data_IF_829052382102
#
_entry.id   IF_829052382102
#
_cell.length_a   1.000
_cell.length_b   1.000
_cell.length_c   1.000
_cell.angle_alpha   90.00
_cell.angle_beta   90.00
_cell.angle_gamma   90.00
#
_symmetry.space_group_name_H-M   'P 1'
#
loop_
_entity.id
_entity.type
_entity.pdbx_description
1 polymer ?
#
# COMPACT_ATOMS: atom_id res chain seq x y z
N UNK A 1 29.61 8.22 5.87
CA UNK A 1 28.85 6.49 5.61
C UNK A 1 27.07 7.24 5.18
N UNK A 2 26.87 6.86 3.85
CA UNK A 2 25.38 6.83 3.68
C UNK A 2 24.72 5.07 4.63
N UNK A 3 24.38 5.07 5.30
CA UNK A 3 23.15 3.23 5.86
C UNK A 3 22.31 3.05 4.59
N UNK A 4 22.31 1.72 3.88
CA UNK A 4 21.42 1.40 3.24
C UNK A 4 19.74 1.51 3.67
N UNK A 5 19.02 1.82 2.73
CA UNK A 5 17.44 2.18 2.95
C UNK A 5 17.08 0.50 4.01
N UNK A 6 16.23 0.70 4.62
CA UNK A 6 15.51 -0.26 5.59
C UNK A 6 14.97 -1.23 4.77
N UNK A 7 14.47 -2.92 5.05
CA UNK A 7 14.18 -4.04 4.35
C UNK A 7 12.73 -2.78 3.84
N UNK A 8 12.00 -2.65 5.07
CA UNK A 8 10.81 -1.83 5.00
C UNK A 8 10.71 -1.01 4.00
N UNK A 9 10.98 0.11 3.97
CA UNK A 9 11.25 1.16 2.79
C UNK A 9 11.43 0.66 1.09
N UNK A 10 12.54 -0.21 1.23
CA UNK A 10 12.37 -1.07 0.19
C UNK A 10 11.42 -2.26 -0.28
N UNK A 11 10.67 -2.48 0.45
CA UNK A 11 9.13 -3.37 0.05
C UNK A 11 8.25 -2.41 -0.05
N UNK A 12 8.08 -0.96 0.34
CA UNK A 12 7.21 0.10 0.82
C UNK A 12 7.46 0.66 -1.39
N UNK A 13 8.78 0.41 -2.01
CA UNK A 13 9.13 1.17 -2.82
C UNK A 13 8.65 0.22 -3.66
N UNK A 14 9.12 -1.00 -3.60
CA UNK A 14 8.36 -2.29 -4.23
C UNK A 14 7.11 -2.43 -4.53
N UNK A 15 5.98 -2.10 -3.72
CA UNK A 15 4.95 -2.40 -3.96
C UNK A 15 4.18 -1.14 -4.53
N UNK A 16 4.99 0.33 -4.72
CA UNK A 16 4.52 1.26 -5.20
C UNK A 16 5.43 1.31 -6.72
N UNK A 17 6.61 0.81 -7.02
CA UNK A 17 6.74 0.10 -8.29
C UNK A 17 6.12 -0.99 -9.06
N UNK A 18 6.90 -1.70 -8.54
CA UNK A 18 6.94 -3.25 -9.50
C UNK A 18 4.90 -3.81 -8.83
N UNK A 19 5.00 -3.34 -7.64
CA UNK A 19 3.40 -3.77 -7.39
C UNK A 19 2.39 -2.48 -7.99
N UNK A 20 2.74 -1.86 -8.95
CA UNK A 20 2.21 -1.18 -10.01
C UNK A 20 2.25 -0.95 -11.47
N UNK A 21 2.92 -2.40 -11.88
CA UNK A 21 3.23 -2.38 -12.91
C UNK A 21 4.31 -1.75 -13.76
N UNK A 22 5.72 -0.71 -12.82
CA UNK A 22 6.67 -0.05 -13.64
C UNK A 22 7.78 -1.14 -12.78
N UNK A 23 9.23 -1.23 -13.49
CA UNK A 23 10.22 -1.74 -12.98
C UNK A 23 10.65 -0.61 -11.79
N UNK A 24 11.46 -1.45 -10.78
CA UNK A 24 12.64 -1.19 -10.08
C UNK A 24 14.22 -0.78 -10.14
N UNK A 25 14.25 0.69 -10.65
CA UNK A 25 16.17 0.67 -10.49
C UNK A 25 16.35 1.36 -9.30
N UNK A 26 17.27 -0.07 -8.87
CA UNK A 26 17.69 0.65 -7.24
C UNK A 26 19.54 1.02 -8.02
N UNK A 27 19.95 2.42 -7.17
CA UNK A 27 20.91 2.77 -7.49
C UNK A 27 21.59 2.31 -6.28
N UNK A 28 23.32 1.58 -6.17
CA UNK A 28 23.74 1.19 -5.28
C UNK A 28 25.28 1.52 -5.73
N UNK A 29 25.82 2.84 -5.11
CA UNK A 29 26.73 3.44 -5.30
C UNK A 29 28.44 2.42 -5.23
N UNK A 30 29.27 2.00 -5.73
CA UNK A 30 30.24 1.49 -5.38
C UNK A 30 31.39 1.92 -4.40
N UNK A 31 32.13 1.40 -3.20
CA UNK A 31 32.89 1.90 -1.99
C UNK A 31 34.44 1.96 -3.03
N UNK A 32 35.00 3.29 -2.43
CA UNK A 32 36.76 3.36 -2.59
C UNK A 32 37.07 2.26 -3.29
N UNK A 33 36.99 0.87 -3.03
CA UNK A 33 37.15 -0.12 -3.76
C UNK A 33 36.86 -0.89 -4.76
N UNK A 34 35.95 -0.09 -5.43
CA UNK A 34 34.96 -0.36 -6.91
C UNK A 34 34.28 -1.68 -7.03
N UNK A 35 33.66 -1.60 -5.05
CA UNK A 35 32.95 -3.19 -4.95
C UNK A 35 32.12 -2.30 -4.07
N UNK A 36 30.49 -3.44 -4.64
CA UNK A 36 29.10 -2.50 -3.29
C UNK A 36 29.74 -3.06 -1.64
N UNK A 37 29.21 -2.16 -0.91
CA UNK A 37 29.47 -2.12 0.59
C UNK A 37 28.84 -3.42 1.06
N UNK A 38 29.57 -4.08 2.17
CA UNK A 38 29.01 -5.36 2.94
C UNK A 38 27.90 -5.25 3.31
N UNK A 39 27.03 -4.25 3.63
CA UNK A 39 25.93 -3.80 4.48
C UNK A 39 24.83 -3.70 3.23
N UNK A 40 24.95 -2.75 2.20
CA UNK A 40 24.22 -3.21 0.60
C UNK A 40 24.20 -4.35 0.14
N UNK A 41 25.12 -5.13 0.05
CA UNK A 41 24.79 -6.40 -0.35
C UNK A 41 24.03 -7.63 0.51
N UNK A 42 24.25 -7.27 2.16
CA UNK A 42 23.03 -7.99 3.16
C UNK A 42 21.97 -7.29 2.84
N UNK A 43 21.62 -6.24 3.06
CA UNK A 43 20.12 -5.34 2.78
C UNK A 43 19.56 -6.12 1.11
N UNK A 44 20.50 -6.12 0.21
CA UNK A 44 20.14 -6.54 -0.65
C UNK A 44 19.60 -8.66 -0.94
N UNK A 45 20.26 -9.02 -0.40
CA UNK A 45 19.83 -10.46 0.13
C UNK A 45 18.53 -10.83 0.81
N UNK A 46 18.64 -9.60 2.01
CA UNK A 46 17.48 -9.88 2.60
C UNK A 46 16.57 -9.28 2.07
N UNK A 47 16.33 -8.58 1.88
CA UNK A 47 15.20 -7.81 0.49
C UNK A 47 14.89 -9.17 -0.86
N UNK A 48 15.85 -9.69 -1.60
CA UNK A 48 15.01 -11.01 -2.32
C UNK A 48 14.73 -12.27 -1.50
N UNK A 49 15.42 -12.41 -0.54
CA UNK A 49 14.82 -13.30 0.39
C UNK A 49 12.92 -12.77 1.13
N UNK A 50 13.07 -11.72 1.74
CA UNK A 50 11.46 -11.30 1.93
C UNK A 50 10.72 -11.32 0.74
N UNK A 51 11.37 -11.25 -0.93
CA UNK A 51 10.07 -11.01 -1.51
C UNK A 51 10.04 -12.55 -2.13
N UNK A 52 11.24 -13.41 -1.89
CA UNK A 52 10.56 -15.03 -2.12
C UNK A 52 9.93 -15.73 -1.19
N UNK A 53 9.53 -15.56 0.06
CA UNK A 53 8.78 -15.25 1.16
C UNK A 53 7.35 -14.42 1.28
N UNK A 54 7.45 -13.95 0.42
CA UNK A 54 6.35 -13.18 -0.05
C UNK A 54 5.41 -14.45 -1.02
N UNK A 55 5.87 -14.37 -2.46
CA UNK A 55 5.23 -15.29 -3.09
C UNK A 55 5.93 -16.92 -3.06
N UNK A 56 6.13 -17.08 -1.59
CA UNK A 56 6.25 -18.62 -1.53
C UNK A 56 4.81 -19.18 -1.55
N UNK A 57 4.05 -18.48 -1.54
CA UNK A 57 2.13 -19.69 -0.86
C UNK A 57 1.07 -18.29 -1.47
N UNK A 58 0.55 -18.73 -2.93
CA UNK A 58 -0.27 -18.27 -3.01
C UNK A 58 -2.02 -18.61 -2.81
N UNK A 59 -2.38 -18.44 -2.20
CA UNK A 59 -3.86 -18.62 -1.45
C UNK A 59 -4.44 -18.88 -2.31
N UNK A 60 -4.51 -18.75 -3.65
CA UNK A 60 -5.57 -18.38 -4.53
C UNK A 60 -5.36 -19.36 -5.58
N UNK A 61 -4.09 -19.69 -5.32
CA UNK A 61 -3.47 -20.93 -6.60
C UNK A 61 -4.93 -22.07 -6.34
N UNK A 62 -5.26 -22.22 -7.47
CA UNK A 62 -6.44 -23.48 -7.90
C UNK A 62 -7.82 -23.23 -7.16
N UNK A 63 -7.92 -21.99 -6.13
CA UNK A 63 -8.93 -21.25 -6.12
C UNK A 63 -10.70 -21.55 -7.41
N UNK A 64 -11.68 -21.84 -6.14
CA UNK A 64 -12.67 -22.05 -7.39
C UNK A 64 -13.03 -20.61 -7.57
N UNK A 65 -13.64 -20.13 -9.09
CA UNK A 65 -14.37 -18.58 -9.03
C UNK A 65 -15.45 -18.69 -9.53
N UNK A 66 -16.30 -17.81 -9.03
CA UNK A 66 -17.27 -17.78 -9.66
C UNK A 66 -17.86 -16.25 -10.21
N UNK A 67 -17.83 -16.13 -11.42
CA UNK A 67 -17.97 -14.98 -12.20
C UNK A 67 -19.21 -14.80 -12.23
N UNK A 68 -19.93 -13.19 -12.34
CA UNK A 68 -21.44 -13.10 -12.77
C UNK A 68 -21.54 -12.85 -13.99
N UNK A 69 -20.63 -12.89 -15.18
CA UNK A 69 -20.36 -12.90 -16.30
C UNK A 69 -19.27 -13.62 -16.71
N UNK A 70 -19.48 -14.05 -17.88
CA UNK A 70 -17.70 -14.94 -19.11
C UNK A 70 -18.54 -14.63 -20.52
N UNK A 71 -17.82 -14.11 -20.77
CA UNK A 71 -17.34 -14.11 -22.04
C UNK A 71 -17.34 -15.77 -22.94
N UNK A 72 -18.69 -16.04 -23.59
CA UNK A 72 -19.26 -17.13 -24.42
C UNK A 72 -17.91 -18.12 -25.24
N UNK A 73 -16.81 -17.50 -24.94
CA UNK A 73 -15.57 -18.55 -25.50
C UNK A 73 -14.73 -19.02 -24.47
N UNK A 74 -14.33 -20.40 -25.08
CA UNK A 74 -13.88 -21.50 -24.41
C UNK A 74 -12.20 -20.46 -23.94
N UNK A 75 -11.84 -19.62 -24.45
CA UNK A 75 -10.46 -18.85 -24.11
C UNK A 75 -10.81 -18.13 -22.48
N UNK A 76 -11.60 -17.79 -22.01
CA UNK A 76 -12.26 -16.87 -21.16
C UNK A 76 -12.83 -17.59 -20.22
N UNK A 77 -12.31 -18.14 -19.42
CA UNK A 77 -13.18 -18.66 -18.44
C UNK A 77 -12.85 -18.34 -16.75
N UNK A 78 -13.25 -18.53 -15.55
CA UNK A 78 -13.62 -17.73 -14.54
C UNK A 78 -12.31 -18.58 -14.09
N UNK A 79 -12.07 -19.79 -13.93
CA UNK A 79 -10.65 -20.65 -13.54
C UNK A 79 -9.81 -20.08 -14.14
N UNK A 80 -9.87 -19.37 -14.96
CA UNK A 80 -8.00 -18.90 -15.84
C UNK A 80 -7.84 -17.64 -14.72
N UNK A 81 -8.92 -17.38 -13.96
CA UNK A 81 -7.71 -16.33 -12.75
C UNK A 81 -6.99 -16.84 -11.88
N UNK A 82 -6.93 -18.53 -11.65
CA UNK A 82 -6.51 -18.79 -10.31
C UNK A 82 -5.33 -20.32 -11.06
N UNK A 83 -5.54 -20.56 -12.36
CA UNK A 83 -4.49 -21.46 -12.85
C UNK A 83 -3.05 -21.26 -12.93
N UNK A 84 -2.93 -20.09 -12.75
CA UNK A 84 -1.22 -20.00 -12.97
C UNK A 84 -0.75 -19.74 -14.65
N UNK A 85 -1.55 -20.06 -15.66
CA UNK A 85 -1.08 -19.71 -16.32
C UNK A 85 -1.49 -18.09 -17.18
N UNK A 86 -0.25 -17.44 -17.56
CA UNK A 86 -0.43 -16.07 -17.96
C UNK A 86 -1.46 -16.00 -19.40
N UNK A 87 -1.12 -17.00 -20.04
CA UNK A 87 -1.48 -17.33 -21.26
C UNK A 87 -3.00 -17.26 -21.05
N UNK A 88 -3.82 -17.36 -20.32
CA UNK A 88 -5.02 -17.94 -19.98
C UNK A 88 -5.77 -16.73 -19.81
N UNK A 89 -7.13 -16.40 -19.70
CA UNK A 89 -7.68 -15.36 -19.07
C UNK A 89 -8.92 -15.42 -18.84
N UNK A 90 -9.82 -14.36 -18.24
CA UNK A 90 -11.16 -14.36 -17.82
C UNK A 90 -11.83 -12.80 -18.66
N UNK A 91 -12.60 -12.91 -19.04
CA UNK A 91 -13.63 -11.18 -19.54
C UNK A 91 -15.08 -11.85 -19.21
N UNK A 92 -15.64 -10.57 -18.65
CA UNK A 92 -17.08 -10.66 -18.55
C UNK A 92 -18.17 -10.78 -20.02
N UNK A 93 -19.14 -10.58 -20.68
CA UNK A 93 -19.50 -10.90 -21.08
C UNK A 93 -19.23 -9.81 -22.12
N UNK A 94 -19.46 -10.18 -23.62
CA UNK A 94 -19.16 -8.98 -24.66
C UNK A 94 -20.10 -7.95 -24.09
N UNK A 95 -19.12 -6.33 -25.00
CA UNK A 95 -18.58 -5.43 -24.76
C UNK A 95 -19.35 -4.88 -23.59
N UNK A 96 -19.21 -5.69 -22.54
CA UNK A 96 -19.33 -5.21 -20.70
C UNK A 96 -17.96 -4.63 -20.37
N UNK A 97 -18.68 -2.81 -19.77
CA UNK A 97 -17.15 -2.20 -19.07
C UNK A 97 -16.91 -2.36 -17.25
N UNK A 98 -18.02 -3.49 -17.06
CA UNK A 98 -17.73 -3.56 -15.39
C UNK A 98 -18.10 -5.62 -15.68
N UNK A 99 -17.86 -5.87 -14.34
CA UNK A 99 -18.08 -7.56 -14.04
C UNK A 99 -17.11 -7.56 -12.36
N UNK A 100 -17.67 -8.98 -11.96
CA UNK A 100 -17.26 -9.54 -11.00
C UNK A 100 -17.05 -10.96 -10.63
N UNK A 101 -16.39 -11.03 -10.09
CA UNK A 101 -15.99 -12.51 -10.00
C UNK A 101 -15.98 -12.80 -7.71
N UNK A 102 -16.07 -14.08 -7.60
CA UNK A 102 -15.96 -14.36 -6.23
C UNK A 102 -15.29 -15.34 -6.20
N UNK A 103 -13.69 -15.92 -5.40
CA UNK A 103 -12.95 -16.55 -5.29
C UNK A 103 -13.22 -17.78 -3.95
N UNK A 104 -13.43 -18.58 -3.35
CA UNK A 104 -13.34 -19.51 -2.47
C UNK A 104 -12.06 -20.01 -2.23
N UNK A 105 -11.46 -19.49 -1.59
CA UNK A 105 -10.23 -19.80 -1.20
C UNK A 105 -9.85 -21.85 -0.48
N UNK A 106 -10.97 -21.95 -0.78
CA UNK A 106 -11.66 -23.43 0.13
C UNK A 106 -11.40 -23.53 1.60
N UNK A 107 -10.64 -22.87 2.14
CA UNK A 107 -10.83 -22.75 3.47
C UNK A 107 -10.28 -20.94 4.11
N UNK A 108 -10.86 -20.67 5.32
CA UNK A 108 -10.48 -19.55 6.43
C UNK A 108 -8.84 -19.46 5.86
N UNK A 109 -8.26 -18.09 5.38
CA UNK A 109 -6.50 -17.79 5.16
C UNK A 109 -6.49 -16.50 6.06
N UNK A 110 -5.24 -16.28 6.50
CA UNK A 110 -4.68 -15.34 6.66
C UNK A 110 -4.39 -14.53 5.83
N UNK A 111 -4.27 -13.53 5.42
CA UNK A 111 -3.52 -12.52 4.16
C UNK A 111 -3.82 -11.13 4.31
N UNK A 112 -3.10 -10.52 3.74
CA UNK A 112 -3.01 -9.13 3.53
C UNK A 112 -2.95 -8.03 2.09
N UNK A 113 -2.35 -9.17 1.38
CA UNK A 113 -1.95 -8.76 -0.10
C UNK A 113 -2.81 -9.52 -0.96
N UNK A 114 -3.27 -8.93 -2.26
CA UNK A 114 -3.86 -9.05 -3.82
C UNK A 114 -3.19 -8.89 -4.45
N UNK A 115 -2.50 -9.46 -5.72
CA UNK A 115 -2.72 -9.13 -6.74
C UNK A 115 -3.41 -9.05 -8.08
N UNK A 116 -3.94 -8.34 -9.00
CA UNK A 116 -4.33 -8.53 -9.95
C UNK A 116 -3.28 -8.48 -11.50
N UNK A 117 -3.44 -9.31 -12.48
CA UNK A 117 -3.05 -8.83 -13.48
C UNK A 117 -4.04 -9.06 -14.49
N UNK A 118 -4.52 -7.97 -15.68
CA UNK A 118 -4.86 -7.53 -16.80
C UNK A 118 -3.89 -8.65 -18.12
N UNK A 119 -4.46 -8.80 -18.86
CA UNK A 119 -3.80 -9.34 -20.36
C UNK A 119 -3.44 -8.85 -20.53
N UNK A 120 -1.93 -7.76 -20.46
CA UNK A 120 -1.48 -6.31 -20.98
C UNK A 120 -1.27 -6.57 -22.41
N UNK A 121 -1.01 -7.41 -23.11
CA UNK A 121 -1.21 -7.83 -24.35
C UNK A 121 -2.42 -7.47 -25.38
N UNK A 122 -3.60 -7.17 -24.90
CA UNK A 122 -4.69 -6.87 -25.27
C UNK A 122 -5.05 -5.56 -24.84
N UNK A 123 -4.05 -4.69 -24.29
CA UNK A 123 -3.89 -3.40 -23.73
C UNK A 123 -4.84 -3.14 -22.29
N UNK A 124 -4.07 -1.87 -21.66
CA UNK A 124 -4.92 -1.73 -20.19
C UNK A 124 -6.73 -1.23 -20.76
N UNK A 125 -7.24 -1.45 -19.80
CA UNK A 125 -8.78 -1.43 -19.87
C UNK A 125 -9.34 -1.26 -18.54
N UNK A 126 -9.24 -1.76 -17.72
CA UNK A 126 -9.58 -1.68 -15.92
C UNK A 126 -9.11 0.09 -15.50
N UNK A 127 -9.88 0.81 -15.61
CA UNK A 127 -10.04 2.16 -14.64
C UNK A 127 -10.08 2.58 -13.59
N UNK A 128 -11.25 1.70 -12.93
CA UNK A 128 -12.14 1.40 -11.66
C UNK A 128 -12.08 -0.21 -11.06
N UNK A 129 -11.75 -0.50 -10.03
CA UNK A 129 -11.76 -1.76 -9.00
C UNK A 129 -11.86 -1.56 -7.68
N UNK A 130 -12.82 -2.42 -7.37
CA UNK A 130 -12.78 -3.06 -5.88
C UNK A 130 -12.40 -3.92 -5.62
N UNK A 131 -11.75 -4.19 -4.11
CA UNK A 131 -11.50 -5.61 -3.52
C UNK A 131 -12.24 -5.57 -2.29
N UNK A 132 -13.17 -6.54 -1.92
CA UNK A 132 -13.90 -7.24 -0.45
C UNK A 132 -13.66 -8.33 -0.06
N UNK A 133 -13.38 -8.45 1.04
CA UNK A 133 -13.26 -9.64 1.77
C UNK A 133 -15.11 -10.29 2.63
N UNK A 134 -15.05 -11.39 2.75
CA UNK A 134 -16.38 -12.18 3.74
C UNK A 134 -15.86 -11.94 5.39
N UNK A 135 -15.67 -11.22 6.22
CA UNK A 135 -15.93 -11.47 7.26
C UNK A 135 -17.27 -11.48 8.11
N UNK A 136 -17.14 -12.47 8.94
CA UNK A 136 -18.49 -13.05 9.69
C UNK A 136 -19.79 -12.72 8.72
N UNK A 137 -19.68 -12.94 7.52
CA UNK A 137 -20.71 -13.56 6.92
C UNK A 137 -21.11 -12.28 5.88
N UNK A 138 -20.23 -11.41 6.01
CA UNK A 138 -20.76 -10.01 5.75
C UNK A 138 -19.40 -9.44 4.53
N UNK A 139 -19.46 -9.00 3.89
CA UNK A 139 -18.48 -7.96 2.95
C UNK A 139 -18.13 -7.03 3.39
N UNK A 140 -16.94 -6.91 3.72
CA UNK A 140 -16.27 -5.40 3.86
C UNK A 140 -15.24 -5.41 3.11
N UNK A 141 -14.85 -3.67 2.79
CA UNK A 141 -14.05 -3.64 1.92
C UNK A 141 -12.20 -3.69 2.28
N UNK A 142 -11.48 -4.48 1.21
CA UNK A 142 -10.40 -4.30 1.80
C UNK A 142 -9.69 -3.90 0.87
N UNK A 143 -9.55 -3.21 -0.38
CA UNK A 143 -9.05 -2.19 -0.86
C UNK A 143 -9.57 -1.82 -2.13
N UNK A 144 -9.07 -1.11 -3.09
CA UNK A 144 -9.32 -0.62 -4.05
C UNK A 144 -8.78 -0.16 -5.32
N UNK A 145 -8.50 0.27 -6.36
CA UNK A 145 -7.57 0.93 -7.42
C UNK A 145 -8.12 1.56 -8.52
N UNK A 146 -7.27 2.59 -9.20
CA UNK A 146 -8.16 2.84 -10.90
C UNK A 146 -8.09 2.37 -11.69
N UNK A 147 -6.72 1.74 -11.59
CA UNK A 147 -5.68 0.55 -12.95
C UNK A 147 -5.56 -0.85 -12.37
N UNK A 148 -5.79 -1.69 -13.55
CA UNK A 148 -4.75 -3.29 -12.86
C UNK A 148 -3.11 -2.92 -13.67
N UNK A 149 -3.30 -3.35 -15.13
CA UNK A 149 -2.00 -3.24 -15.52
C UNK A 149 -1.36 -4.31 -15.78
N UNK A 150 -0.02 -4.77 -16.46
CA UNK A 150 0.43 -5.75 -16.21
C UNK A 150 0.31 -6.61 -14.82
N UNK A 151 0.74 -5.58 -13.92
CA UNK A 151 0.65 -6.03 -12.36
C UNK A 151 0.04 -4.62 -11.44
N UNK A 152 -0.92 -5.39 -10.50
CA UNK A 152 -1.46 -4.44 -9.47
C UNK A 152 -1.44 -4.99 -7.89
N UNK A 153 -0.79 -5.03 -7.14
CA UNK A 153 -0.87 -5.18 -5.67
C UNK A 153 -1.89 -4.34 -4.53
N UNK A 154 -2.66 -4.90 -4.02
CA UNK A 154 -3.35 -4.05 -3.01
C UNK A 154 -2.94 -4.63 -1.73
N UNK A 155 -2.27 -3.62 -1.17
CA UNK A 155 -2.11 -4.13 0.32
C UNK A 155 -3.12 -4.06 1.15
N UNK A 156 -4.34 -4.68 2.02
CA UNK A 156 -5.01 -4.32 3.07
C UNK A 156 -4.45 -4.79 4.04
N UNK A 157 -5.50 -4.39 4.96
CA UNK A 157 -5.18 -4.60 6.69
C UNK A 157 -5.18 -5.93 6.73
N UNK A 158 -4.35 -6.95 7.66
CA UNK A 158 -4.35 -8.43 7.69
C UNK A 158 -6.32 -8.90 7.96
N UNK A 159 -6.56 -9.49 7.43
CA UNK A 159 -7.77 -10.35 7.33
C UNK A 159 -7.57 -11.87 7.33
N UNK A 160 -8.62 -12.33 8.01
CA UNK A 160 -9.18 -13.86 7.68
C UNK A 160 -10.29 -14.37 7.59
N UNK A 161 -9.76 -14.34 6.16
CA UNK A 161 -11.30 -14.54 5.44
C UNK A 161 -10.68 -16.02 4.07
N UNK A 162 -12.07 -16.53 4.20
CA UNK A 162 -11.73 -17.81 3.54
C UNK A 162 -12.55 -17.12 1.33
N UNK A 163 -13.62 -16.18 1.27
CA UNK A 163 -14.18 -15.45 0.61
C UNK A 163 -13.43 -14.02 0.06
N UNK A 164 -13.19 -13.85 -1.45
CA UNK A 164 -13.04 -12.28 -1.73
C UNK A 164 -13.54 -12.34 -2.67
N UNK A 165 -14.07 -11.11 -3.53
CA UNK A 165 -14.52 -10.64 -4.39
C UNK A 165 -14.02 -9.57 -4.92
N UNK A 166 -13.60 -9.82 -6.11
CA UNK A 166 -13.10 -8.21 -7.37
C UNK A 166 -14.04 -7.81 -7.71
N UNK A 167 -14.33 -6.53 -7.73
CA UNK A 167 -15.55 -6.12 -8.90
C UNK A 167 -14.71 -4.39 -9.35
N UNK A 168 -15.20 -4.97 -10.73
CA UNK A 168 -14.27 -4.09 -11.75
C UNK A 168 -15.26 -2.64 -12.16
N UNK A 169 -15.35 -1.51 -11.74
CA UNK A 169 -16.04 -0.62 -11.79
C UNK A 169 -16.27 0.03 -12.63
N UNK A 170 -15.26 0.27 -13.05
CA UNK A 170 -14.60 0.78 -14.88
C UNK A 170 -13.98 0.30 -15.71
N UNK A 171 -14.17 0.20 -16.68
CA UNK A 171 -13.18 0.05 -18.08
C UNK A 171 -13.47 0.71 -19.12
N UNK A 172 -12.59 1.11 -19.85
CA UNK A 172 -12.27 1.83 -21.51
C UNK A 172 -13.01 1.23 -22.16
N UNK A 173 -12.65 -0.46 -22.03
CA UNK A 173 -12.97 -1.49 -22.66
C UNK A 173 -13.16 -2.73 -22.05
N UNK A 174 -14.19 -4.41 -22.74
CA UNK A 174 -14.47 -5.25 -21.95
C UNK A 174 -12.75 -5.46 -21.47
N UNK A 175 -13.14 -5.56 -19.57
CA UNK A 175 -11.88 -6.36 -19.11
C UNK A 175 -11.39 -7.31 -19.38
N UNK A 176 -10.06 -7.70 -19.44
CA UNK A 176 -9.75 -8.79 -19.44
C UNK A 176 -8.15 -9.36 -18.36
N UNK A 177 -8.73 -10.49 -17.74
CA UNK A 177 -7.81 -10.62 -16.67
C UNK A 177 -7.41 -11.38 -17.17
N UNK A 178 -5.83 -12.15 -16.40
CA UNK A 178 -4.92 -13.45 -16.61
C UNK A 178 -4.48 -14.35 -15.35
N UNK A 179 -4.67 -13.30 -14.29
CA UNK A 179 -4.44 -13.64 -13.27
C UNK A 179 -5.30 -12.92 -11.42
N UNK A 180 -5.19 -13.70 -10.84
CA UNK A 180 -5.40 -13.09 -9.30
C UNK A 180 -4.76 -14.08 -8.22
N UNK A 181 -3.68 -13.23 -7.35
CA UNK A 181 -3.01 -13.93 -6.59
C UNK A 181 -3.16 -13.14 -4.76
N UNK A 182 -2.87 -14.37 -3.99
CA UNK A 182 -3.91 -13.76 -2.75
C UNK A 182 -2.69 -14.24 -1.70
N UNK A 183 -1.60 -13.46 -1.31
CA UNK A 183 -0.40 -13.78 -0.22
C UNK A 183 -0.47 -12.90 0.66
N UNK A 184 0.56 -13.12 1.88
CA UNK A 184 0.74 -12.35 3.00
C UNK A 184 2.15 -12.52 3.13
N UNK A 185 1.90 -10.93 3.78
CA UNK A 185 3.21 -10.00 4.10
C UNK A 185 4.62 -11.18 4.89
N UNK A 186 5.65 -10.90 4.95
CA UNK A 186 6.35 -11.42 5.82
C UNK A 186 6.61 -10.87 6.85
N UNK A 187 6.63 -11.51 7.77
CA UNK A 187 6.23 -10.96 9.74
C UNK A 187 7.66 -9.97 9.78
N UNK A 188 8.65 -10.44 9.14
CA UNK A 188 9.92 -10.03 9.00
C UNK A 188 9.89 -7.96 8.44
N UNK A 189 8.73 -7.71 7.87
CA UNK A 189 8.29 -6.66 7.22
C UNK A 189 7.39 -5.82 8.74
N UNK A 190 6.86 -6.42 9.35
CA UNK A 190 5.87 -5.99 9.94
C UNK A 190 6.42 -5.62 11.66
N UNK A 191 7.56 -5.79 11.85
CA UNK A 191 7.67 -5.52 13.08
C UNK A 191 9.00 -4.12 13.19
N UNK A 192 9.34 -3.76 12.25
CA UNK A 192 10.67 -3.02 12.00
C UNK A 192 10.31 -1.65 12.12
N UNK A 193 9.13 -1.21 11.82
CA UNK A 193 8.81 0.45 11.37
C UNK A 193 7.76 0.99 11.54
N UNK A 194 6.78 0.42 12.06
CA UNK A 194 5.59 0.53 12.80
C UNK A 194 4.22 1.70 11.77
N UNK A 195 4.47 1.88 10.43
CA UNK A 195 3.42 1.79 9.40
C UNK A 195 2.87 1.07 8.36
N UNK A 196 1.89 0.92 8.19
CA UNK A 196 1.25 -0.27 6.81
C UNK A 196 1.89 0.46 5.51
N UNK A 197 2.30 -0.80 4.74
CA UNK A 197 3.07 -0.97 3.67
C UNK A 197 1.53 -0.58 2.59
N UNK A 198 2.24 0.11 1.47
CA UNK A 198 1.59 0.03 -0.04
C UNK A 198 0.27 1.38 0.45
N UNK A 199 0.33 2.14 1.04
CA UNK A 199 -0.61 3.07 1.20
C UNK A 199 -0.26 4.16 0.47
N UNK A 200 -1.50 4.75 0.42
CA UNK A 200 -1.16 6.11 -0.42
C UNK A 200 -0.70 7.14 0.73
N UNK A 201 0.53 7.69 0.59
CA UNK A 201 1.62 8.30 1.09
C UNK A 201 1.40 10.14 0.63
N UNK A 202 1.21 11.16 1.58
CA UNK A 202 1.13 11.99 2.02
C UNK A 202 2.68 12.69 2.52
N UNK A 203 3.13 13.40 1.81
CA UNK A 203 4.19 14.15 2.30
C UNK A 203 4.11 15.60 2.07
N UNK A 204 5.09 16.68 3.15
CA UNK A 204 5.04 17.76 3.02
C UNK A 204 5.00 18.28 1.85
N UNK A 205 5.74 17.84 0.95
CA UNK A 205 5.22 17.97 -0.86
C UNK A 205 3.72 18.40 -1.19
N UNK A 206 3.20 17.47 -0.65
CA UNK A 206 1.93 17.35 -0.88
C UNK A 206 0.87 18.05 0.27
N UNK A 207 1.47 18.30 1.45
CA UNK A 207 0.70 19.82 2.03
C UNK A 207 0.04 20.50 1.25
N UNK A 208 -1.57 20.41 1.27
CA UNK A 208 -2.46 21.51 0.93
C UNK A 208 -1.81 23.32 1.37
N UNK A 209 -2.25 22.82 2.77
CA UNK A 209 -1.82 24.14 3.45
C UNK A 209 -0.84 24.11 4.41
N UNK A 210 0.09 24.45 4.80
CA UNK A 210 1.03 24.86 5.74
C UNK A 210 0.82 26.87 6.11
N UNK A 211 0.45 26.30 7.46
CA UNK A 211 0.16 27.84 8.25
C UNK A 211 1.70 28.32 8.97
N UNK A 212 2.42 28.81 9.11
CA UNK A 212 3.44 29.26 10.26
C UNK A 212 4.92 28.70 9.35
N UNK A 213 5.99 28.94 9.76
CA UNK A 213 7.34 28.52 9.32
C UNK A 213 7.57 27.28 9.32
N UNK A 214 7.96 26.62 8.16
CA UNK A 214 8.36 25.17 8.59
C UNK A 214 9.76 25.06 7.72
N UNK A 215 10.76 24.22 8.00
CA UNK A 215 11.65 23.76 7.56
C UNK A 215 11.91 22.59 6.93
N UNK A 216 12.32 22.44 5.46
CA UNK A 216 12.42 20.99 5.22
C UNK A 216 13.52 20.06 5.97
N UNK A 217 14.08 18.81 6.10
CA UNK A 217 15.26 18.37 6.00
C UNK A 217 14.87 17.01 5.34
N UNK A 218 16.31 16.85 4.26
CA UNK A 218 16.15 15.48 3.29
C UNK A 218 16.22 13.99 3.77
N UNK A 219 15.49 13.74 4.94
CA UNK A 219 15.64 12.81 5.92
C UNK A 219 14.34 11.99 6.24
N UNK A 220 13.09 12.06 5.90
CA UNK A 220 11.86 11.40 6.18
C UNK A 220 11.78 10.10 5.32
N UNK A 221 10.33 9.57 5.44
CA UNK A 221 10.40 8.32 4.51
C UNK A 221 11.00 8.05 2.87
N UNK A 222 10.51 9.12 2.07
CA UNK A 222 10.53 9.49 1.21
C UNK A 222 11.73 10.83 0.82
N UNK A 223 12.75 10.46 1.61
CA UNK A 223 13.92 11.74 1.52
C UNK A 223 13.25 13.14 2.02
N UNK A 224 12.01 13.91 2.50
CA UNK A 224 11.98 14.80 3.23
C UNK A 224 10.95 14.35 4.62
N UNK A 225 11.17 15.61 5.32
CA UNK A 225 10.19 15.74 6.03
C UNK A 225 9.90 17.00 6.13
N UNK A 226 9.22 17.65 7.50
CA UNK A 226 9.01 19.16 7.58
C UNK A 226 9.06 19.35 9.07
N UNK A 227 9.80 20.63 9.56
CA UNK A 227 9.72 20.97 11.22
C UNK A 227 9.66 21.80 11.43
N UNK A 228 8.97 22.40 12.41
CA UNK A 228 8.85 23.24 12.91
C UNK A 228 8.85 23.55 14.57
N UNK A 229 9.22 24.82 15.20
CA UNK A 229 9.39 25.05 16.46
C UNK A 229 8.05 26.56 16.92
N UNK A 230 7.77 26.66 15.76
CA UNK A 230 6.51 27.48 15.72
C UNK A 230 5.27 27.59 16.22
N UNK A 231 5.08 27.87 17.61
CA UNK A 231 3.61 27.53 18.39
C UNK A 231 2.22 28.01 17.75
N UNK A 232 1.37 26.93 17.35
CA UNK A 232 0.34 27.39 16.49
C UNK A 232 0.69 26.86 14.80
N UNK A 233 1.99 26.86 13.98
CA UNK A 233 2.23 26.23 12.89
C UNK A 233 1.34 25.09 12.84
N UNK A 234 0.88 25.02 11.90
CA UNK A 234 0.34 23.60 10.87
C UNK A 234 0.11 23.56 9.57
N UNK A 235 -0.09 21.90 9.19
CA UNK A 235 -0.03 21.41 8.32
C UNK A 235 -1.45 20.83 7.51
N UNK A 236 -1.66 21.19 7.04
CA UNK A 236 -2.80 19.99 6.39
C UNK A 236 -2.85 19.30 5.03
N UNK A 237 -3.59 17.98 5.24
CA UNK A 237 -3.70 17.04 4.13
C UNK A 237 -5.17 16.36 4.07
N UNK A 238 -5.29 16.40 2.88
CA UNK A 238 -6.89 15.50 2.04
C UNK A 238 -6.51 14.64 1.63
N UNK A 239 -7.12 13.51 1.87
CA UNK A 239 -7.54 12.38 1.77
C UNK A 239 -8.27 11.18 1.69
N UNK A 240 -8.69 10.39 0.76
CA UNK A 240 -9.55 9.47 0.60
C UNK A 240 -9.05 7.92 1.25
N UNK A 241 -10.50 7.75 2.10
CA UNK A 241 -10.01 6.02 2.73
C UNK A 241 -10.71 6.25 4.40
N UNK A 242 -10.79 5.26 4.84
CA UNK A 242 -11.39 5.21 6.35
C UNK A 242 -10.55 5.23 7.51
N UNK A 243 -8.96 5.47 7.49
CA UNK A 243 -8.02 5.65 7.92
C UNK A 243 -6.92 6.38 7.68
N UNK A 244 -6.18 7.41 8.63
CA UNK A 244 -4.65 7.76 8.29
C UNK A 244 -3.85 7.35 9.81
N UNK A 245 -2.69 7.50 8.87
CA UNK A 245 -1.17 6.57 10.09
C UNK A 245 -0.67 8.43 10.21
N UNK A 246 -0.09 9.16 10.76
CA UNK A 246 0.99 10.12 11.18
C UNK A 246 1.90 9.47 11.17
N UNK A 247 3.39 9.58 10.25
CA UNK A 247 4.55 9.05 10.48
C UNK A 247 5.52 10.45 10.78
N UNK A 248 6.11 10.49 11.72
CA UNK A 248 7.46 11.49 12.22
C UNK A 248 8.54 11.10 12.67
N UNK A 249 9.43 11.89 13.00
CA UNK A 249 10.73 11.50 13.69
C UNK A 249 10.18 11.87 15.07
N UNK A 250 10.98 10.50 16.07
CA UNK A 250 11.03 11.09 17.14
C UNK A 250 12.26 11.63 17.53
N UNK A 251 12.73 12.16 18.68
CA UNK A 251 13.95 13.16 19.05
C UNK A 251 13.79 13.54 20.50
N UNK A 252 15.02 13.75 21.22
CA UNK A 252 15.07 14.40 22.56
C UNK A 252 14.43 15.89 22.53
N UNK A 253 14.91 16.71 21.48
CA UNK A 253 14.25 17.95 21.40
C UNK A 253 12.88 18.48 20.97
N UNK A 254 12.33 16.95 20.38
CA UNK A 254 10.77 16.99 20.01
C UNK A 254 9.98 17.53 21.02
N UNK A 255 8.75 17.84 20.85
CA UNK A 255 7.77 18.10 21.26
C UNK A 255 6.11 17.60 21.06
N UNK A 256 4.91 18.15 21.40
CA UNK A 256 4.12 17.65 21.47
C UNK A 256 3.24 18.51 19.99
N UNK A 257 2.27 17.79 19.25
CA UNK A 257 1.67 17.86 18.33
C UNK A 257 0.27 17.48 18.41
N UNK A 258 -1.19 18.20 18.00
CA UNK A 258 -2.41 18.23 17.88
C UNK A 258 -2.82 17.48 16.38
N UNK A 259 -3.56 16.37 16.77
CA UNK A 259 -4.30 15.86 15.55
C UNK A 259 -5.80 16.08 15.44
N UNK A 260 -5.86 16.66 14.20
CA UNK A 260 -6.87 17.05 14.00
C UNK A 260 -7.54 16.25 12.63
N UNK A 261 -9.18 15.34 12.90
CA UNK A 261 -9.55 15.00 11.69
C UNK A 261 -10.85 16.01 11.43
N UNK A 262 -11.16 16.50 9.65
CA UNK A 262 -12.11 17.19 9.59
C UNK A 262 -12.27 17.94 10.57
N UNK A 263 -11.55 18.97 11.26
CA UNK A 263 -11.71 19.92 11.93
C UNK A 263 -11.79 19.91 13.32
N UNK A 264 -11.95 18.26 13.60
CA UNK A 264 -12.20 18.06 15.09
C UNK A 264 -10.55 17.59 15.51
N UNK A 265 -10.67 17.64 16.50
CA UNK A 265 -9.41 17.69 17.68
C UNK A 265 -9.25 16.10 17.80
N UNK A 266 -8.73 15.17 17.65
CA UNK A 266 -8.63 13.94 18.36
C UNK A 266 -7.83 13.38 19.09
N UNK A 267 -6.21 14.19 18.87
CA UNK A 267 -5.52 13.54 20.33
C UNK A 267 -4.42 14.97 20.45
N UNK A 268 -4.18 14.68 21.05
CA UNK A 268 -2.20 15.35 21.05
C UNK A 268 -1.44 14.10 21.46
N UNK A 269 -0.39 14.17 20.41
CA UNK A 269 0.64 12.66 20.60
C UNK A 269 2.19 13.65 20.36
N UNK A 270 2.97 13.00 21.21
CA UNK A 270 4.24 13.68 21.91
C UNK A 270 5.12 12.38 20.70
N UNK A 271 6.13 13.27 20.41
CA UNK A 271 7.42 13.13 19.48
C UNK A 271 8.54 13.13 20.01
N UNK A 272 8.85 13.32 21.57
CA UNK A 272 9.70 13.01 22.14
C UNK A 272 10.67 11.92 22.61
N UNK A 273 11.71 11.65 22.29
CA UNK A 273 12.12 10.38 22.91
C UNK A 273 13.79 10.35 22.97
N UNK A 274 14.04 9.97 24.08
CA UNK A 274 15.56 9.41 24.53
C UNK A 274 16.04 9.81 23.08
N UNK A 275 16.08 8.67 22.22
CA UNK A 275 16.84 8.71 20.86
C UNK A 275 16.45 9.16 19.71
N UNK A 276 17.05 9.76 18.52
CA UNK A 276 16.65 10.35 17.59
C UNK A 276 16.14 9.01 16.56
N UNK A 277 14.97 8.93 16.41
CA UNK A 277 14.36 7.70 15.00
C UNK A 277 13.04 8.48 14.37
N UNK A 278 13.65 7.55 12.76
CA UNK A 278 13.05 8.25 11.94
C UNK A 278 11.52 7.80 11.43
N UNK A 279 11.11 8.27 11.04
CA UNK A 279 10.00 7.53 10.24
C UNK A 279 9.07 6.50 11.12
N UNK A 280 8.79 6.98 12.17
CA UNK A 280 7.61 5.99 13.40
C UNK A 280 6.36 6.35 13.34
N UNK A 281 5.90 5.65 13.13
CA UNK A 281 4.12 5.51 13.06
C UNK A 281 4.05 6.38 14.72
N UNK A 282 3.34 7.48 14.90
CA UNK A 282 3.36 8.09 16.38
C UNK A 282 2.02 8.32 16.32
N UNK A 283 0.74 8.05 15.34
CA UNK A 283 -0.38 8.65 15.64
C UNK A 283 -1.14 7.04 14.62
N UNK A 284 -2.58 7.22 14.86
CA UNK A 284 -3.50 6.12 13.83
C UNK A 284 -4.99 6.76 14.36
N UNK A 285 -5.37 7.09 13.19
CA UNK A 285 -6.93 7.92 13.54
C UNK A 285 -7.76 6.03 14.14
N UNK A 286 -8.60 6.56 14.24
CA UNK A 286 -9.67 5.86 14.71
C UNK A 286 -10.49 5.78 12.98
N UNK A 287 -11.18 4.24 13.03
CA UNK A 287 -11.93 3.86 11.72
C UNK A 287 -12.72 5.11 11.30
N UNK A 288 -13.10 6.08 10.02
CA UNK A 288 -13.50 6.91 9.77
C UNK A 288 -14.17 6.58 8.86
N UNK A 289 -15.74 6.79 8.52
CA UNK A 289 -16.21 6.54 7.46
C UNK A 289 -15.55 7.04 6.02
N UNK A 290 -15.85 5.77 5.02
CA UNK A 290 -15.30 5.52 3.82
C UNK A 290 -15.64 7.71 3.19
N UNK A 291 -15.01 7.68 2.30
CA UNK A 291 -14.51 9.55 1.55
C UNK A 291 -13.53 9.99 2.11
N UNK A 292 -13.49 11.41 1.51
CA UNK A 292 -12.47 12.63 1.98
C UNK A 292 -12.48 12.81 3.26
N UNK A 293 -11.67 13.29 3.81
CA UNK A 293 -11.16 13.65 4.96
C UNK A 293 -9.86 14.57 5.00
N UNK A 294 -9.70 15.68 5.93
CA UNK A 294 -8.60 16.58 6.05
C UNK A 294 -7.99 16.07 7.20
N UNK A 295 -6.73 16.12 7.60
CA UNK A 295 -5.53 15.63 8.41
C UNK A 295 -4.78 16.62 8.91
N UNK A 296 -5.11 17.24 9.96
CA UNK A 296 -4.10 18.41 10.22
C UNK A 296 -3.43 18.36 11.87
N UNK A 297 -2.26 18.76 11.24
CA UNK A 297 -1.24 18.59 12.48
C UNK A 297 -0.70 20.01 12.88
N UNK A 298 -0.92 19.97 14.21
CA UNK A 298 -0.40 21.58 14.67
C UNK A 298 0.71 21.35 15.82
N UNK A 299 1.53 22.17 15.83
CA UNK A 299 2.81 22.64 16.95
C UNK A 299 1.75 23.17 17.84
N UNK A 300 1.11 22.29 19.11
CA UNK A 300 0.33 22.92 20.20
C UNK A 300 1.45 23.63 21.22
N UNK A 301 3.04 23.38 21.30
CA UNK A 301 3.73 24.14 22.42
C UNK A 301 4.67 24.78 21.71
N UNK A 302 5.21 24.98 20.81
CA UNK A 302 5.96 25.27 20.25
C UNK A 302 7.65 24.16 20.70
N UNK A 303 7.20 23.35 20.86
CA UNK A 303 8.66 22.35 20.73
C UNK A 303 8.76 21.96 19.01
N UNK A 304 9.70 21.81 19.03
CA UNK A 304 10.42 20.92 17.33
C UNK A 304 9.18 19.36 17.34
N UNK A 305 8.43 19.64 16.22
CA UNK A 305 7.56 18.31 15.51
C UNK A 305 7.57 18.14 14.29
#
# INVERSE_FOLDING_TARGET
NQEPKSLRELMDIYFKSVGRGTPLLLNIPPNQDGKFADADVARLKEFRQTLDQLYSVDYAAGALVEADSTRRNALYKASHLTDGDEKTSWAPADDAKTGSFVLDLGKEQHFDVVELKETIEKGQRISGFTIDVAVNGQWVPFGAGSTVGYRRLIKGQPVDSRYLRVSITDAQATPILNGVSVCKTPASIEETDGYPLGLAYHSDRTAERANGQWNEEGEGVRGTSMWTKEKGASVTYQFEGTKAYVVATVDPGHGEMDVYVNGQKLATVNTQSPTRKRSQKVYETPDLKAGAHTLTLVNSKGDAI
#
